data_IF_282973633552
#
_entry.id   IF_282973633552
#
_cell.length_a   1.000
_cell.length_b   1.000
_cell.length_c   1.000
_cell.angle_alpha   90.00
_cell.angle_beta   90.00
_cell.angle_gamma   90.00
#
_symmetry.space_group_name_H-M   'P 1'
#
loop_
_entity.id
_entity.type
_entity.pdbx_description
1 polymer ?
#
# COMPACT_ATOMS: atom_id res chain seq x y z
N UNK A 1 -10.73 -8.05 9.50
CA UNK A 1 -9.61 -8.55 9.11
C UNK A 1 -8.47 -8.59 10.61
N UNK A 2 -7.78 -9.36 10.62
CA UNK A 2 -7.36 -10.09 11.71
C UNK A 2 -5.61 -9.61 11.47
N UNK A 3 -5.20 -9.56 10.34
CA UNK A 3 -4.00 -9.05 9.65
C UNK A 3 -3.88 -7.75 9.90
N UNK A 4 -2.67 -7.01 10.42
CA UNK A 4 -2.79 -5.61 10.51
C UNK A 4 -2.22 -4.83 8.58
N UNK A 5 -3.46 -4.08 8.08
CA UNK A 5 -3.72 -3.71 7.00
C UNK A 5 -3.34 -2.33 6.52
N UNK A 6 -1.96 -1.59 5.84
CA UNK A 6 -1.59 -0.42 5.94
C UNK A 6 -1.43 0.34 4.23
N UNK A 7 -1.78 1.35 4.07
CA UNK A 7 -1.37 1.89 2.84
C UNK A 7 0.14 2.01 2.84
N UNK A 8 0.71 2.24 1.87
CA UNK A 8 2.01 2.88 1.28
C UNK A 8 1.94 3.32 0.31
N UNK A 9 2.04 4.56 0.19
CA UNK A 9 2.22 5.55 -1.68
C UNK A 9 3.11 7.03 -1.15
N UNK A 10 3.61 7.21 -2.36
CA UNK A 10 4.20 8.20 -2.66
C UNK A 10 3.36 9.13 -3.41
N UNK A 11 2.97 10.20 -3.32
CA UNK A 11 2.50 11.32 -4.21
C UNK A 11 3.17 12.47 -4.36
N UNK A 12 2.94 13.18 -4.86
CA UNK A 12 3.29 14.62 -5.45
C UNK A 12 2.70 15.90 -4.42
N UNK A 13 3.16 17.13 -4.12
CA UNK A 13 2.38 17.99 -3.30
C UNK A 13 0.91 18.47 -3.87
N UNK A 14 0.58 18.17 -5.34
CA UNK A 14 -0.97 18.24 -5.48
C UNK A 14 -1.57 17.00 -5.53
N UNK A 15 -0.86 15.46 -4.86
CA UNK A 15 -1.28 14.63 -4.69
C UNK A 15 -1.45 13.35 -5.92
N UNK A 16 -0.70 13.68 -6.78
CA UNK A 16 -0.43 13.20 -8.13
C UNK A 16 0.35 12.12 -7.54
N UNK A 17 -0.03 10.43 -8.05
CA UNK A 17 0.81 9.05 -7.71
C UNK A 17 1.65 9.01 -9.07
N UNK A 18 0.93 9.14 -10.17
CA UNK A 18 1.57 8.66 -11.47
C UNK A 18 1.23 9.22 -12.56
N UNK A 19 2.08 9.01 -14.27
CA UNK A 19 1.34 9.54 -15.26
C UNK A 19 1.73 8.18 -16.13
N UNK A 20 0.58 8.23 -17.49
CA UNK A 20 0.66 7.08 -18.36
C UNK A 20 1.30 5.23 -17.54
N UNK A 21 0.76 5.49 -16.52
CA UNK A 21 0.68 4.24 -15.57
C UNK A 21 2.57 3.66 -15.44
N UNK A 22 2.90 5.16 -14.77
CA UNK A 22 4.57 5.13 -14.54
C UNK A 22 4.89 6.30 -13.41
N UNK A 23 5.51 5.93 -11.97
CA UNK A 23 6.30 7.33 -11.27
C UNK A 23 6.58 7.84 -11.93
N UNK A 24 6.53 9.46 -11.44
CA UNK A 24 6.68 10.74 -12.36
C UNK A 24 8.15 10.64 -11.42
N UNK A 25 8.65 10.25 -10.54
CA UNK A 25 10.23 10.69 -10.25
C UNK A 25 10.90 9.21 -10.37
N UNK A 26 12.27 9.56 -9.78
CA UNK A 26 12.88 8.36 -9.35
C UNK A 26 13.91 8.98 -8.61
N UNK A 27 13.50 8.22 -7.29
CA UNK A 27 13.97 8.64 -6.15
C UNK A 27 14.70 7.43 -5.34
N UNK A 28 15.83 7.15 -5.29
CA UNK A 28 16.14 5.75 -4.57
C UNK A 28 16.16 5.68 -3.03
N UNK A 29 16.22 6.93 -2.73
CA UNK A 29 16.06 6.95 -1.30
C UNK A 29 14.35 7.04 -0.85
N UNK A 30 13.08 6.64 -1.49
CA UNK A 30 11.79 6.45 -0.80
C UNK A 30 12.00 5.42 -1.62
N UNK A 31 12.57 4.53 -2.23
CA UNK A 31 12.19 3.43 -3.03
C UNK A 31 13.02 2.46 -2.01
N UNK A 32 13.92 2.65 -1.36
CA UNK A 32 14.62 1.71 -0.38
C UNK A 32 14.06 2.20 0.89
N UNK A 33 13.11 3.32 1.31
CA UNK A 33 11.98 3.32 2.48
C UNK A 33 11.08 2.62 2.11
N UNK A 34 10.23 2.74 0.93
CA UNK A 34 8.96 1.43 0.44
C UNK A 34 9.51 0.01 0.92
N UNK A 35 10.68 -0.40 0.28
CA UNK A 35 11.11 -1.71 0.47
C UNK A 35 11.37 -2.12 1.91
N UNK A 36 11.90 -0.90 2.54
CA UNK A 36 12.22 -1.79 3.95
C UNK A 36 11.08 -1.63 4.95
N UNK A 37 9.64 -0.75 4.47
CA UNK A 37 8.38 -0.80 5.04
C UNK A 37 7.68 -2.51 4.60
N UNK A 38 7.67 -2.45 3.49
CA UNK A 38 6.76 -3.63 2.50
C UNK A 38 7.98 -4.96 2.60
N UNK A 39 9.39 -5.37 3.35
CA UNK A 39 10.13 -6.30 3.61
C UNK A 39 10.00 -6.67 5.23
N UNK A 40 10.11 -5.33 6.37
CA UNK A 40 10.16 -5.66 7.62
C UNK A 40 9.31 -6.72 8.42
N UNK A 41 9.50 -7.74 8.56
CA UNK A 41 8.39 -8.45 9.40
C UNK A 41 9.11 -8.62 10.85
N UNK A 42 8.42 -8.73 11.89
CA UNK A 42 8.99 -8.87 13.34
C UNK A 42 8.93 -10.23 13.44
N UNK A 43 8.35 -11.02 13.21
CA UNK A 43 7.86 -12.54 13.02
C UNK A 43 9.36 -13.06 12.56
N UNK A 44 9.40 -14.53 12.99
CA UNK A 44 10.65 -15.07 12.31
C UNK A 44 9.66 -16.72 11.35
N UNK A 45 10.43 -16.46 9.90
CA UNK A 45 9.53 -17.10 9.43
C UNK A 45 8.74 -17.04 8.56
N UNK A 46 8.28 -15.10 8.48
CA UNK A 46 6.92 -14.81 7.97
C UNK A 46 7.31 -14.01 7.09
N UNK A 47 6.17 -13.48 6.27
CA UNK A 47 6.50 -12.43 4.97
C UNK A 47 5.34 -11.54 5.30
N UNK A 48 5.63 -10.27 5.05
CA UNK A 48 4.70 -9.00 4.16
C UNK A 48 3.78 -9.73 3.04
N UNK A 49 2.69 -9.13 2.58
CA UNK A 49 2.20 -9.17 1.13
C UNK A 49 1.89 -7.81 0.98
N UNK A 50 1.72 -7.49 -0.40
CA UNK A 50 1.55 -6.50 -1.14
C UNK A 50 0.26 -6.59 -2.03
N UNK A 51 -0.83 -5.84 -1.92
CA UNK A 51 -1.64 -5.89 -2.60
C UNK A 51 -1.88 -4.66 -4.06
N UNK A 52 -1.55 -4.99 -5.10
CA UNK A 52 -1.45 -3.78 -6.24
C UNK A 52 -2.84 -4.00 -7.12
N UNK A 53 -3.04 -3.12 -8.03
CA UNK A 53 -3.64 -3.24 -9.01
C UNK A 53 -3.00 -4.14 -10.44
N UNK A 54 -3.40 -4.25 -11.73
CA UNK A 54 -3.14 -4.93 -12.88
C UNK A 54 -2.28 -4.13 -13.19
N UNK A 55 -2.58 -2.71 -13.32
CA UNK A 55 -1.82 -1.29 -14.08
C UNK A 55 -0.45 -1.27 -13.39
N UNK A 56 -0.67 -1.34 -12.02
CA UNK A 56 0.78 -1.24 -11.01
C UNK A 56 1.49 -2.33 -11.03
N UNK A 57 0.73 -3.75 -11.49
CA UNK A 57 1.70 -5.13 -11.64
C UNK A 57 2.48 -5.08 -12.95
N UNK A 58 1.74 -4.47 -13.96
CA UNK A 58 2.76 -4.29 -15.12
C UNK A 58 4.08 -3.12 -14.97
N UNK A 59 3.76 -2.31 -14.61
CA UNK A 59 4.34 -1.13 -13.99
C UNK A 59 5.77 -1.12 -13.40
N UNK A 60 5.77 -2.46 -12.41
CA UNK A 60 6.90 -2.52 -11.53
C UNK A 60 8.15 -2.75 -12.59
N UNK A 61 9.49 -2.50 -11.89
CA UNK A 61 10.52 -2.59 -12.31
C UNK A 61 10.77 -4.29 -12.80
N UNK A 62 11.14 -4.31 -14.22
CA UNK A 62 11.44 -5.65 -15.22
C UNK A 62 9.59 -6.24 -14.97
N UNK A 63 8.44 -5.71 -14.77
CA UNK A 63 7.46 -6.66 -15.08
C UNK A 63 7.65 -7.81 -16.38
N UNK A 64 6.55 -9.19 -16.11
CA UNK A 64 5.89 -9.26 -15.10
C UNK A 64 7.07 -10.02 -14.07
N UNK A 65 7.24 -9.32 -13.22
CA UNK A 65 8.13 -9.78 -11.79
C UNK A 65 7.98 -8.95 -10.41
N UNK A 66 7.63 -10.49 -9.43
CA UNK A 66 6.98 -9.99 -8.08
C UNK A 66 8.20 -9.20 -7.66
N UNK A 67 7.99 -8.51 -6.84
CA UNK A 67 8.40 -7.74 -5.59
C UNK A 67 9.02 -8.69 -4.20
N UNK A 68 10.70 -9.26 -4.88
CA UNK A 68 11.24 -10.03 -4.27
C UNK A 68 11.15 -10.45 -2.84
N UNK A 69 10.64 -11.09 -1.58
CA UNK A 69 10.89 -11.81 -0.76
C UNK A 69 9.28 -10.88 0.15
N UNK A 70 8.33 -11.01 -0.93
CA UNK A 70 6.84 -10.27 -0.56
C UNK A 70 5.98 -11.15 -1.29
N UNK A 71 5.07 -11.59 -0.64
CA UNK A 71 3.47 -12.16 -1.41
C UNK A 71 2.92 -10.98 -2.07
N UNK A 72 3.26 -11.53 -3.43
CA UNK A 72 2.25 -10.54 -4.46
C UNK A 72 0.89 -10.54 -4.68
N UNK A 73 -0.17 -9.46 -4.13
CA UNK A 73 -1.65 -9.72 -4.77
C UNK A 73 -2.04 -8.95 -5.57
N UNK A 74 -2.38 -9.16 -6.79
CA UNK A 74 -3.03 -8.55 -7.60
C UNK A 74 -4.80 -8.61 -7.65
N UNK A 75 -5.05 -7.66 -7.68
CA UNK A 75 -6.86 -7.18 -7.86
C UNK A 75 -7.24 -7.18 -9.61
N UNK A 76 -7.24 -8.01 -10.21
CA UNK A 76 -8.22 -8.05 -11.33
C UNK A 76 -9.40 -8.95 -11.75
N UNK A 77 -10.06 -8.12 -11.94
CA UNK A 77 -11.85 -8.86 -12.30
C UNK A 77 -11.69 -9.66 -14.12
N UNK A 78 -11.50 -8.19 -14.97
CA UNK A 78 -11.84 -8.29 -16.14
C UNK A 78 -10.39 -9.67 -16.72
N UNK A 79 -9.60 -9.33 -16.65
CA UNK A 79 -8.15 -9.83 -16.54
C UNK A 79 -7.67 -11.25 -15.57
N UNK A 80 -8.68 -11.50 -15.07
CA UNK A 80 -7.96 -12.69 -14.27
C UNK A 80 -7.50 -14.26 -14.63
N UNK A 81 -8.28 -14.14 -15.62
CA UNK A 81 -7.64 -16.23 -15.92
C UNK A 81 -6.15 -15.64 -16.76
N UNK A 82 -6.38 -14.42 -17.33
CA UNK A 82 -5.15 -14.04 -18.16
C UNK A 82 -3.99 -13.88 -17.41
N UNK A 83 -4.08 -13.36 -16.25
CA UNK A 83 -3.27 -13.31 -15.47
C UNK A 83 -2.73 -14.21 -14.27
N UNK A 84 -3.45 -15.13 -14.11
CA UNK A 84 -3.76 -16.59 -13.32
C UNK A 84 -2.77 -17.30 -14.21
N UNK A 85 -2.95 -17.07 -15.59
CA UNK A 85 -1.82 -18.21 -16.50
C UNK A 85 -0.37 -17.72 -17.03
N UNK A 86 -0.41 -16.35 -16.37
CA UNK A 86 1.21 -15.68 -16.70
C UNK A 86 2.11 -15.70 -15.19
N UNK A 87 0.97 -16.05 -14.19
CA UNK A 87 1.78 -16.09 -13.16
C UNK A 87 2.03 -17.70 -12.29
N UNK A 88 1.28 -18.32 -13.53
CA UNK A 88 1.33 -20.15 -12.85
C UNK A 88 2.80 -20.43 -12.25
N UNK A 89 4.38 -19.77 -12.65
CA UNK A 89 4.88 -20.74 -12.70
C UNK A 89 5.54 -19.89 -11.43
N UNK A 90 4.98 -19.05 -10.58
CA UNK A 90 5.58 -17.57 -9.33
C UNK A 90 4.46 -18.03 -8.31
N UNK A 91 4.92 -18.71 -7.49
CA UNK A 91 4.32 -19.43 -6.17
C UNK A 91 4.27 -18.55 -5.41
N UNK A 92 4.98 -17.23 -4.71
CA UNK A 92 5.00 -15.77 -4.41
C UNK A 92 3.58 -15.06 -4.84
N UNK A 93 3.25 -15.18 -5.89
CA UNK A 93 2.03 -14.48 -6.89
C UNK A 93 0.70 -15.16 -6.33
N UNK A 94 -0.44 -13.95 -6.41
CA UNK A 94 -1.57 -14.22 -6.09
C UNK A 94 -2.71 -13.54 -6.93
N UNK A 95 -3.88 -13.66 -7.70
CA UNK A 95 -4.44 -12.75 -8.60
C UNK A 95 -5.80 -13.48 -7.78
N UNK A 96 -7.43 -12.36 -7.19
CA UNK A 96 -8.40 -12.43 -7.22
C UNK A 96 -8.93 -11.49 -7.64
N UNK A 97 -9.98 -11.56 -8.21
CA UNK A 97 -11.35 -11.28 -8.92
C UNK A 97 -11.71 -9.93 -8.00
N UNK A 98 -11.69 -9.75 -6.55
CA UNK A 98 -12.21 -8.84 -5.29
C UNK A 98 -11.29 -8.63 -4.02
N UNK A 99 -11.58 -7.65 -3.98
CA UNK A 99 -10.59 -7.57 -3.04
C UNK A 99 -11.15 -8.15 -1.57
N UNK A 100 -12.51 -8.47 -1.75
CA UNK A 100 -12.64 -9.25 -0.21
C UNK A 100 -12.40 -10.81 -0.19
N UNK A 101 -12.14 -11.47 -1.54
CA UNK A 101 -11.31 -12.65 -1.60
C UNK A 101 -9.93 -12.69 -1.55
N UNK A 102 -9.53 -11.39 -1.75
CA UNK A 102 -8.14 -11.61 -1.55
C UNK A 102 -7.30 -11.13 0.24
N UNK A 103 -8.33 -10.39 0.52
CA UNK A 103 -8.56 -9.89 2.31
C UNK A 103 -8.56 -11.41 2.95
N UNK A 104 -9.87 -12.09 2.44
CA UNK A 104 -10.01 -13.48 3.21
C UNK A 104 -8.97 -14.28 3.26
N UNK A 105 -7.99 -14.80 1.92
CA UNK A 105 -6.73 -14.93 1.72
C UNK A 105 -5.86 -15.25 2.61
N UNK A 106 -5.91 -13.24 2.76
CA UNK A 106 -4.68 -12.58 3.58
C UNK A 106 -4.55 -12.71 4.74
N UNK A 107 -5.89 -12.80 5.46
CA UNK A 107 -6.17 -14.16 7.03
C UNK A 107 -6.27 -15.41 7.18
N UNK A 108 -6.09 -15.87 6.18
CA UNK A 108 -5.83 -17.53 6.17
C UNK A 108 -4.59 -17.84 6.11
N UNK A 109 -3.86 -17.00 5.79
CA UNK A 109 -2.11 -17.43 6.02
C UNK A 109 -1.25 -16.83 7.09
N UNK A 110 -1.03 -18.18 7.93
CA UNK A 110 -0.61 -17.84 9.18
C UNK A 110 0.89 -17.06 8.35
N UNK A 111 1.68 -17.61 7.07
CA UNK A 111 2.70 -16.91 6.46
C UNK A 111 3.07 -15.38 6.58
N UNK A 112 1.70 -15.00 6.53
CA UNK A 112 1.23 -13.28 6.06
C UNK A 112 1.77 -12.85 7.68
N UNK A 113 2.32 -11.39 7.80
CA UNK A 113 2.08 -10.68 9.09
C UNK A 113 1.66 -9.66 8.47
N UNK A 114 2.06 -8.80 7.88
CA UNK A 114 1.39 -7.53 7.31
C UNK A 114 0.89 -7.68 5.92
N UNK A 115 -0.02 -6.63 5.35
CA UNK A 115 -0.42 -6.16 4.07
C UNK A 115 -0.37 -5.19 3.84
N UNK A 116 -0.01 -4.87 2.38
CA UNK A 116 0.48 -3.42 2.04
C UNK A 116 -0.48 -3.16 0.94
N UNK A 117 -1.00 -2.00 0.77
CA UNK A 117 -2.03 -1.62 -0.62
C UNK A 117 -1.25 -0.94 -1.10
N UNK A 118 -0.21 -0.54 -2.35
CA UNK A 118 0.49 -0.33 -2.44
C UNK A 118 0.35 0.33 -4.10
N UNK A 119 -1.05 0.21 -4.48
CA UNK A 119 -1.96 1.23 -5.21
C UNK A 119 -2.29 0.27 -7.04
N UNK A 120 -2.55 0.98 -8.10
CA UNK A 120 -2.61 2.34 -8.37
C UNK A 120 -3.86 3.08 -7.43
N UNK A 121 -4.41 3.89 -8.23
CA UNK A 121 -5.11 4.75 -7.44
C UNK A 121 -6.28 4.44 -7.30
N UNK A 122 -7.00 3.52 -8.74
CA UNK A 122 -8.37 3.04 -8.56
C UNK A 122 -8.66 1.80 -6.95
N UNK A 123 -7.48 1.13 -6.90
CA UNK A 123 -6.61 0.38 -5.40
C UNK A 123 -7.23 1.26 -4.33
N UNK A 124 -6.18 2.11 -4.39
CA UNK A 124 -6.26 2.97 -3.06
C UNK A 124 -7.19 3.61 -2.77
N UNK A 125 -8.15 4.74 -3.87
CA UNK A 125 -9.28 5.01 -3.44
C UNK A 125 -10.51 4.09 -2.96
N UNK A 126 -10.41 2.67 -4.15
CA UNK A 126 -11.27 1.53 -3.64
C UNK A 126 -10.89 1.19 -1.61
N UNK A 127 -9.81 1.23 -1.49
CA UNK A 127 -9.63 0.73 -0.33
C UNK A 127 -9.87 1.72 1.08
N UNK A 128 -9.96 3.56 0.48
CA UNK A 128 -10.06 4.12 1.28
C UNK A 128 -11.56 4.44 1.23
N UNK A 129 -12.10 4.25 0.57
CA UNK A 129 -13.36 4.90 0.42
C UNK A 129 -14.34 3.34 1.38
N UNK A 130 -14.22 2.56 0.91
CA UNK A 130 -14.90 0.97 0.87
C UNK A 130 -14.43 -0.19 2.29
N UNK A 131 -13.34 0.48 2.14
CA UNK A 131 -12.35 -0.39 3.31
C UNK A 131 -11.56 -0.21 4.63
N UNK A 132 -11.91 1.60 4.91
CA UNK A 132 -10.89 2.31 5.36
C UNK A 132 -11.34 1.29 7.09
N UNK A 133 -12.01 0.90 7.33
CA UNK A 133 -12.53 0.74 8.97
C UNK A 133 -11.38 -0.57 9.14
N UNK A 134 -11.12 -1.32 8.11
CA UNK A 134 -9.55 -2.11 8.07
C UNK A 134 -8.46 -1.78 8.08
N UNK A 135 -7.71 -0.73 7.47
CA UNK A 135 -6.76 0.09 7.34
C UNK A 135 -6.40 0.98 8.84
N UNK A 136 -4.90 -0.12 9.42
CA UNK A 136 -4.78 0.29 10.43
C UNK A 136 -3.81 1.99 10.20
N UNK A 137 -2.94 1.53 9.58
CA UNK A 137 -2.29 2.77 8.85
C UNK A 137 -2.13 3.44 7.57
N UNK A 138 -1.47 4.31 7.55
CA UNK A 138 -0.85 5.34 6.16
C UNK A 138 1.01 5.13 6.11
N UNK A 139 1.40 4.63 5.14
CA UNK A 139 2.93 5.34 4.88
C UNK A 139 2.73 6.22 4.10
N UNK A 140 3.04 7.70 4.07
CA UNK A 140 2.47 8.54 3.22
C UNK A 140 4.05 9.12 2.87
N UNK A 141 4.78 9.47 1.61
CA UNK A 141 5.51 10.53 0.90
C UNK A 141 5.36 11.44 0.51
N UNK A 142 5.00 12.40 0.48
CA UNK A 142 5.35 13.67 -0.06
C UNK A 142 6.28 14.53 -0.85
N UNK A 143 6.97 13.97 -2.33
CA UNK A 143 7.36 14.44 -2.93
C UNK A 143 7.14 15.79 -3.73
N UNK A 144 8.71 16.85 -3.20
CA UNK A 144 8.73 18.24 -3.51
C UNK A 144 9.75 18.90 -4.80
N UNK A 145 10.75 17.96 -4.54
CA UNK A 145 12.06 18.26 -5.14
C UNK A 145 12.03 19.00 -6.12
N UNK A 146 10.36 18.79 -7.07
CA UNK A 146 10.55 19.24 -7.89
C UNK A 146 8.89 19.08 -8.64
N UNK A 147 8.08 20.28 -9.74
CA UNK A 147 6.73 20.12 -9.93
C UNK A 147 6.95 18.77 -10.74
N UNK A 148 5.96 17.92 -10.81
CA UNK A 148 5.43 16.38 -11.55
C UNK A 148 4.39 16.43 -12.13
N UNK A 149 4.02 16.29 -13.21
CA UNK A 149 3.02 15.90 -14.26
C UNK A 149 2.37 15.02 -13.79
N UNK A 150 1.16 14.91 -13.40
CA UNK A 150 -0.13 13.54 -13.01
C UNK A 150 -1.11 13.47 -13.50
N UNK A 151 -1.38 12.08 -14.19
CA UNK A 151 -2.92 12.08 -14.87
C UNK A 151 -3.98 10.97 -13.71
N UNK A 152 -3.07 10.55 -12.73
CA UNK A 152 -3.58 9.72 -11.53
C UNK A 152 -3.36 10.10 -10.20
N UNK A 153 -4.16 10.40 -9.36
CA UNK A 153 -4.03 11.05 -8.13
C UNK A 153 -4.86 10.19 -7.06
N UNK A 154 -4.64 9.82 -5.76
CA UNK A 154 -5.26 9.40 -4.63
C UNK A 154 -5.83 10.70 -3.81
N UNK A 155 -7.13 9.94 -3.02
CA UNK A 155 -8.16 10.87 -2.46
C UNK A 155 -7.91 11.28 -1.37
N UNK A 156 -6.73 12.15 -1.22
CA UNK A 156 -6.18 12.94 -0.04
C UNK A 156 -7.18 13.40 1.25
N UNK A 157 -8.15 13.83 0.49
CA UNK A 157 -9.48 14.56 1.66
C UNK A 157 -9.54 13.14 2.66
N UNK A 158 -9.73 12.28 1.99
CA UNK A 158 -10.33 10.74 2.68
C UNK A 158 -8.94 10.31 3.91
N UNK A 159 -7.58 10.24 3.18
CA UNK A 159 -6.72 10.04 4.17
C UNK A 159 -6.48 11.12 5.13
N UNK A 160 -6.57 12.68 5.25
CA UNK A 160 -6.69 13.96 6.26
C UNK A 160 -7.90 13.62 6.86
N UNK A 161 -9.24 13.27 6.61
CA UNK A 161 -10.15 13.38 7.23
C UNK A 161 -10.01 11.85 8.28
N UNK A 162 -9.56 10.81 8.06
CA UNK A 162 -9.41 9.50 8.60
C UNK A 162 -8.06 9.04 9.22
N UNK A 163 -7.01 9.41 9.32
CA UNK A 163 -6.27 9.75 10.19
C UNK A 163 -5.39 10.74 10.64
N UNK A 164 -4.63 10.41 11.97
CA UNK A 164 -4.27 11.20 12.49
C UNK A 164 -2.55 10.55 12.30
N UNK A 165 -1.47 12.00 11.91
CA UNK A 165 -0.49 12.15 11.40
C UNK A 165 0.38 12.31 12.88
N UNK A 166 1.73 10.87 13.20
CA UNK A 166 2.34 11.20 14.58
C UNK A 166 3.82 12.14 13.55
N UNK A 167 3.75 13.14 14.72
CA UNK A 167 5.37 13.94 14.36
C UNK A 167 6.58 13.33 14.49
N UNK A 168 6.57 12.17 15.21
CA UNK A 168 7.98 11.59 15.66
C UNK A 168 8.13 10.76 14.66
N UNK A 169 7.13 10.43 13.62
CA UNK A 169 7.55 9.81 12.74
C UNK A 169 7.75 10.57 11.37
N UNK A 170 7.83 11.53 11.38
CA UNK A 170 8.26 12.41 10.08
C UNK A 170 9.55 11.72 9.85
N UNK A 171 9.86 11.61 8.62
CA UNK A 171 11.46 11.53 7.90
C UNK A 171 11.46 12.71 6.66
N UNK A 172 12.29 13.61 6.78
CA UNK A 172 12.00 14.77 5.88
C UNK A 172 13.90 14.46 5.05
N UNK A 173 13.85 14.76 4.44
CA UNK A 173 15.06 14.55 2.93
C UNK A 173 14.54 15.54 2.13
N UNK A 174 15.47 16.06 1.44
CA UNK A 174 16.25 17.00 -0.02
C UNK A 174 14.68 16.95 -0.71
N UNK A 175 14.45 15.67 -1.21
CA UNK A 175 13.28 15.47 -2.18
C UNK A 175 11.73 15.32 -1.56
N UNK A 176 11.56 14.40 -0.41
CA UNK A 176 10.71 14.23 0.23
C UNK A 176 10.37 14.48 1.72
N UNK A 177 9.13 14.41 1.41
CA UNK A 177 9.37 14.06 3.12
C UNK A 177 7.81 12.97 3.53
N UNK A 178 8.16 12.23 4.38
CA UNK A 178 7.20 10.98 4.77
C UNK A 178 6.96 10.57 5.88
N UNK A 179 5.57 10.51 6.14
CA UNK A 179 4.68 10.48 7.11
C UNK A 179 4.43 9.43 7.65
N UNK A 180 3.96 9.08 8.96
CA UNK A 180 3.55 7.70 9.67
C UNK A 180 1.71 8.03 9.99
N UNK A 181 0.84 7.82 9.48
CA UNK A 181 -0.51 8.13 10.04
C UNK A 181 -1.51 6.85 10.57
N UNK A 182 -2.05 6.47 11.64
CA UNK A 182 -2.96 6.30 11.94
C UNK A 182 -4.37 6.48 12.11
N UNK A 183 -5.21 4.96 12.06
CA UNK A 183 -6.52 5.53 11.70
C UNK A 183 -6.98 5.73 12.99
N UNK A 184 -7.99 6.86 12.73
CA UNK A 184 -8.50 7.56 13.86
C UNK A 184 -9.56 6.56 14.64
N UNK A 185 -10.00 5.13 13.81
CA UNK A 185 -11.33 4.70 13.74
C UNK A 185 -9.93 3.41 14.94
N UNK A 186 -9.01 3.14 14.78
CA UNK A 186 -8.44 2.74 15.47
C UNK A 186 -7.97 2.74 16.95
N UNK A 187 -7.94 4.24 17.22
CA UNK A 187 -7.88 5.04 18.84
C UNK A 187 -8.53 4.75 19.56
N UNK A 188 -10.19 4.53 19.12
CA UNK A 188 -10.62 4.30 20.68
C UNK A 188 -10.88 2.77 21.28
N UNK A 189 -9.88 2.42 20.60
CA UNK A 189 -10.00 0.59 21.62
C UNK A 189 -9.05 0.70 22.83
N UNK A 190 -8.55 2.26 23.19
CA UNK A 190 -7.50 2.16 23.91
C UNK A 190 -8.02 3.99 24.53
N UNK A 191 -9.02 3.44 25.05
CA UNK A 191 -9.37 5.10 26.18
C UNK A 191 -9.98 4.26 27.61
N UNK A 192 -9.39 3.60 28.48
CA UNK A 192 -9.69 3.42 29.31
C UNK A 192 -9.92 4.60 30.15
N UNK A 193 -11.66 4.33 30.38
CA UNK A 193 -12.18 5.80 30.95
C UNK A 193 -11.80 6.23 32.72
N UNK A 194 -11.06 7.15 32.83
CA UNK A 194 -10.80 7.19 34.22
C UNK A 194 -11.61 6.38 35.13
N UNK A 195 -10.79 6.38 36.21
CA UNK A 195 -11.88 5.76 37.09
C UNK A 195 -12.46 6.95 37.75
N UNK A 196 -13.48 7.23 38.19
CA UNK A 196 -14.44 8.36 38.96
C UNK A 196 -13.18 8.18 40.00
#
# INVERSE_FOLDING_TARGET
MNKNLSIIVASSLEYGIGYGNKLCWNIPEELKFFRHITLSCQRANTKNCVIMGKNTWYSLPNAPSPLKDRINIIISARDYDKINAEIADMPSVRVFRTIDDALIYVDSEDIIENCFVIGGAQIYNTFLENYIKYIKAIYWSIIYDKKYECDTFIASNIIYNNFNFIKENIVINDKYVSMYGVNKNNINSVCDEPVD
#
